data_IF_112371694872
#
_entry.id   IF_112371694872
#
_cell.length_a   1.000
_cell.length_b   1.000
_cell.length_c   1.000
_cell.angle_alpha   90.00
_cell.angle_beta   90.00
_cell.angle_gamma   90.00
#
_symmetry.space_group_name_H-M   'P 1'
#
loop_
_entity.id
_entity.type
_entity.pdbx_description
1 polymer ?
#
# COMPACT_ATOMS: atom_id res chain seq x y z
N UNK A 1 -18.24 -36.69 28.16
CA UNK A 1 -18.72 -35.21 27.53
C UNK A 1 -17.78 -35.40 26.30
N UNK A 2 -18.16 -35.70 25.14
CA UNK A 2 -16.89 -35.45 23.90
C UNK A 2 -16.44 -34.43 23.72
N UNK A 3 -15.49 -33.80 23.77
CA UNK A 3 -15.00 -32.12 23.54
C UNK A 3 -14.98 -32.55 21.72
N UNK A 4 -16.04 -31.74 21.06
CA UNK A 4 -15.84 -31.41 19.57
C UNK A 4 -14.71 -30.74 19.36
N UNK A 5 -13.54 -30.57 18.67
CA UNK A 5 -12.85 -30.04 18.63
C UNK A 5 -13.38 -29.40 16.91
N UNK A 6 -13.76 -28.22 16.91
CA UNK A 6 -13.70 -27.35 16.05
C UNK A 6 -12.53 -27.22 15.09
N UNK A 7 -12.28 -28.19 14.12
CA UNK A 7 -11.48 -27.82 12.80
C UNK A 7 -11.54 -26.55 12.34
N UNK A 8 -11.26 -25.43 12.62
CA UNK A 8 -11.47 -24.12 11.55
C UNK A 8 -10.70 -24.28 10.32
N UNK A 9 -11.39 -24.38 9.53
CA UNK A 9 -10.43 -24.46 8.01
C UNK A 9 -9.87 -23.29 8.06
N UNK A 10 -8.38 -23.03 8.00
CA UNK A 10 -7.58 -21.80 7.61
C UNK A 10 -7.27 -22.03 6.07
N UNK A 11 -7.60 -21.59 5.41
CA UNK A 11 -7.20 -21.27 3.77
C UNK A 11 -5.90 -19.71 3.95
N UNK A 12 -4.72 -20.44 3.57
CA UNK A 12 -3.38 -20.06 3.07
C UNK A 12 -3.52 -19.73 1.57
N UNK A 13 -3.50 -18.71 1.12
CA UNK A 13 -3.42 -18.40 -0.42
C UNK A 13 -2.86 -17.38 -0.55
N UNK A 14 -1.52 -17.49 -1.30
CA UNK A 14 -0.86 -16.59 -1.77
C UNK A 14 -1.72 -15.21 -2.85
N UNK A 15 -1.83 -14.30 -2.64
CA UNK A 15 -2.70 -13.27 -3.52
C UNK A 15 -1.44 -12.77 -4.22
N UNK A 16 -1.01 -13.71 -5.30
CA UNK A 16 -0.44 -13.39 -6.40
C UNK A 16 -0.98 -12.34 -7.51
N UNK A 17 -0.29 -11.28 -7.88
CA UNK A 17 -1.09 -10.14 -8.35
C UNK A 17 -1.06 -10.40 -10.11
N UNK A 18 -2.03 -10.59 -10.47
CA UNK A 18 -2.11 -10.85 -11.89
C UNK A 18 -1.67 -9.51 -13.01
N UNK A 19 -0.41 -9.47 -13.18
CA UNK A 19 0.08 -8.42 -13.93
C UNK A 19 -0.15 -8.95 -15.37
N UNK A 20 -1.30 -7.99 -15.78
CA UNK A 20 -1.60 -7.98 -17.44
C UNK A 20 -0.14 -7.07 -17.89
N UNK A 21 0.55 -7.47 -18.49
CA UNK A 21 1.58 -7.02 -19.20
C UNK A 21 0.48 -6.53 -20.35
N UNK A 22 -0.04 -5.54 -20.63
CA UNK A 22 -0.65 -4.84 -22.32
C UNK A 22 0.17 -4.77 -23.22
N UNK A 23 0.80 -5.21 -24.26
CA UNK A 23 0.87 -4.84 -25.13
C UNK A 23 -0.37 -4.34 -26.26
N UNK A 24 0.38 -3.00 -26.75
CA UNK A 24 -0.55 -2.32 -26.83
C UNK A 24 -1.35 -2.15 -28.71
N UNK A 25 -0.75 -3.44 -29.17
CA UNK A 25 -1.27 -3.74 -30.28
C UNK A 25 -2.38 -5.17 -30.82
N UNK A 26 -3.78 -5.22 -31.04
CA UNK A 26 -4.41 -6.75 -30.74
C UNK A 26 -4.96 -8.05 -30.03
N UNK A 27 -5.62 -7.41 -29.22
CA UNK A 27 -6.73 -8.67 -29.10
C UNK A 27 -7.76 -7.88 -27.88
N UNK A 28 -9.25 -8.26 -28.08
CA UNK A 28 -9.68 -8.65 -27.10
C UNK A 28 -9.88 -8.32 -25.58
N UNK A 29 -10.48 -7.84 -24.76
CA UNK A 29 -10.38 -8.08 -22.89
C UNK A 29 -11.46 -9.84 -22.70
N UNK A 30 -10.45 -10.36 -22.14
CA UNK A 30 -11.12 -11.48 -21.48
C UNK A 30 -11.46 -10.60 -20.07
N UNK A 31 -12.84 -10.70 -19.91
CA UNK A 31 -13.67 -9.78 -18.99
C UNK A 31 -13.87 -10.77 -17.79
N UNK A 32 -12.66 -10.63 -17.31
CA UNK A 32 -13.70 -10.94 -15.73
C UNK A 32 -14.25 -9.99 -15.91
N UNK A 33 -15.85 -10.24 -15.64
CA UNK A 33 -16.78 -9.36 -15.65
C UNK A 33 -16.49 -8.20 -14.80
N UNK A 34 -16.28 -6.64 -14.75
CA UNK A 34 -16.29 -6.12 -13.86
C UNK A 34 -17.21 -6.22 -12.40
N UNK A 35 -16.58 -6.38 -11.58
CA UNK A 35 -17.42 -6.37 -9.85
C UNK A 35 -18.14 -4.86 -10.32
N UNK A 36 -18.99 -4.47 -11.01
CA UNK A 36 -19.93 -3.70 -11.13
C UNK A 36 -20.17 -3.21 -9.67
N UNK A 37 -19.27 -2.63 -8.73
CA UNK A 37 -19.97 -1.39 -8.02
C UNK A 37 -20.55 -0.03 -9.29
N UNK A 38 -21.61 0.19 -8.85
CA UNK A 38 -22.10 1.82 -10.26
C UNK A 38 -20.66 1.96 -9.94
N UNK A 39 -20.04 2.52 -10.90
CA UNK A 39 -18.92 3.26 -11.41
C UNK A 39 -20.14 5.28 -10.71
N UNK A 40 -19.70 4.75 -9.53
CA UNK A 40 -20.35 6.34 -8.74
C UNK A 40 -19.73 7.13 -9.81
N UNK A 41 -20.50 7.88 -10.09
CA UNK A 41 -20.11 9.34 -11.26
C UNK A 41 -18.90 9.62 -9.54
N UNK A 42 -17.63 9.54 -10.30
CA UNK A 42 -16.26 10.48 -9.49
C UNK A 42 -16.96 12.04 -9.56
N UNK A 43 -17.00 12.55 -8.10
CA UNK A 43 -17.26 13.78 -8.11
C UNK A 43 -15.82 14.68 -8.67
N UNK A 44 -16.16 15.58 -9.33
CA UNK A 44 -15.36 16.51 -9.72
C UNK A 44 -14.31 16.87 -9.16
N UNK A 45 -13.78 16.69 -7.76
CA UNK A 45 -13.17 17.20 -6.96
C UNK A 45 -13.57 15.73 -5.64
N UNK A 46 -12.24 15.72 -5.08
CA UNK A 46 -11.77 14.32 -4.92
C UNK A 46 -10.96 13.89 -3.81
N UNK A 47 -10.59 14.35 -2.63
CA UNK A 47 -9.45 14.23 -1.68
C UNK A 47 -9.10 12.60 -1.92
N UNK A 48 -7.84 12.11 -2.22
CA UNK A 48 -7.97 9.99 -2.47
C UNK A 48 -7.17 9.69 -1.78
N UNK A 49 -6.24 10.65 -0.61
CA UNK A 49 -5.51 9.71 0.54
C UNK A 49 -5.77 10.24 1.38
N UNK A 50 -6.90 10.79 2.17
CA UNK A 50 -7.60 11.40 3.04
C UNK A 50 -9.07 10.74 3.13
N UNK A 51 -9.36 9.89 4.76
CA UNK A 51 -10.32 8.96 4.80
C UNK A 51 -11.76 10.38 5.23
N UNK A 52 -12.79 9.87 4.90
CA UNK A 52 -14.15 10.36 4.78
C UNK A 52 -14.97 10.41 6.15
N UNK A 53 -14.87 8.72 7.27
CA UNK A 53 -15.85 8.26 8.37
C UNK A 53 -14.60 7.70 9.50
N UNK A 54 -15.54 7.23 10.19
CA UNK A 54 -15.40 6.79 11.31
C UNK A 54 -13.70 5.88 11.87
N UNK A 55 -13.21 5.48 10.67
CA UNK A 55 -11.52 5.35 10.82
C UNK A 55 -10.86 6.12 10.23
N UNK A 56 -11.13 7.52 11.00
CA UNK A 56 -9.93 8.50 10.87
C UNK A 56 -8.54 8.32 9.95
N UNK A 57 -8.16 8.94 9.47
CA UNK A 57 -6.87 8.35 8.96
C UNK A 57 -5.86 9.23 10.17
N UNK A 58 -5.15 8.81 10.77
CA UNK A 58 -3.89 8.93 11.74
C UNK A 58 -2.90 9.42 11.29
N UNK A 59 -2.32 10.96 11.44
CA UNK A 59 -0.78 11.38 11.46
C UNK A 59 -0.55 11.52 12.58
N UNK A 60 0.74 11.36 12.54
CA UNK A 60 1.98 12.07 13.95
C UNK A 60 2.17 13.58 13.95
N UNK A 61 2.01 14.05 15.35
CA UNK A 61 2.57 15.24 15.05
C UNK A 61 3.94 15.83 15.06
N UNK A 62 3.86 16.91 14.24
CA UNK A 62 5.26 17.69 13.59
C UNK A 62 6.06 16.79 12.57
N UNK A 63 5.18 16.25 12.00
CA UNK A 63 6.07 15.43 10.53
C UNK A 63 5.27 16.13 9.24
N UNK A 64 5.44 16.27 8.07
CA UNK A 64 4.91 16.74 6.91
C UNK A 64 3.69 15.23 5.89
N UNK A 65 2.36 15.39 5.26
CA UNK A 65 2.31 14.77 4.57
C UNK A 65 1.73 15.53 3.54
N UNK A 66 1.32 14.62 2.11
CA UNK A 66 0.39 15.55 1.48
C UNK A 66 -0.87 15.02 1.36
N UNK A 67 -1.62 16.22 0.74
CA UNK A 67 -3.24 16.25 0.14
C UNK A 67 -2.89 15.96 -1.13
N UNK A 68 -4.09 14.74 -2.10
CA UNK A 68 -3.97 14.38 -2.77
C UNK A 68 -5.33 14.37 -3.76
N UNK A 69 -5.38 15.06 -4.60
CA UNK A 69 -6.84 16.09 -5.24
C UNK A 69 -6.79 15.04 -6.63
N UNK A 70 -8.14 14.53 -6.76
CA UNK A 70 -8.52 14.60 -7.95
C UNK A 70 -9.49 15.47 -8.67
N UNK A 71 -8.90 16.44 -9.61
CA UNK A 71 -9.77 17.57 -10.12
C UNK A 71 -10.36 17.27 -11.26
N UNK A 72 -11.24 17.26 -11.93
CA UNK A 72 -11.61 17.05 -13.70
C UNK A 72 -13.09 18.36 -13.61
N UNK A 73 -12.90 18.43 -15.03
CA UNK A 73 -14.00 19.21 -15.40
C UNK A 73 -13.20 21.33 -16.14
N UNK A 74 -14.26 22.04 -16.00
CA UNK A 74 -13.57 23.36 -16.14
C UNK A 74 -13.69 24.23 -14.72
N UNK A 75 -12.08 24.51 -14.77
CA UNK A 75 -11.68 25.34 -13.61
C UNK A 75 -10.45 25.86 -13.93
N UNK A 76 -9.89 26.84 -13.19
CA UNK A 76 -8.75 27.79 -13.18
C UNK A 76 -7.67 27.05 -12.01
N UNK A 77 -8.28 27.19 -11.06
CA UNK A 77 -6.89 26.82 -9.87
C UNK A 77 -8.26 25.67 -8.62
N UNK A 78 -7.00 25.00 -8.12
CA UNK A 78 -7.53 24.18 -7.11
C UNK A 78 -7.01 24.27 -5.63
N UNK A 79 -7.52 24.44 -4.70
CA UNK A 79 -6.80 25.02 -2.92
C UNK A 79 -7.61 23.98 -2.07
N UNK A 80 -6.67 23.90 -0.79
CA UNK A 80 -7.07 23.45 -0.46
C UNK A 80 -7.02 24.16 1.59
N UNK A 81 -7.59 23.68 2.49
CA UNK A 81 -7.73 24.32 3.77
C UNK A 81 -7.39 23.39 4.81
N UNK A 82 -7.38 23.69 6.07
CA UNK A 82 -6.76 22.72 6.97
C UNK A 82 -8.12 23.42 7.88
N UNK A 83 -9.02 22.99 7.94
CA UNK A 83 -9.90 23.72 9.56
C UNK A 83 -10.84 24.43 9.18
N UNK A 84 -10.35 25.92 9.50
CA UNK A 84 -10.64 27.07 9.34
C UNK A 84 -9.66 28.18 8.78
N UNK A 85 -8.48 27.26 8.26
CA UNK A 85 -7.32 28.09 8.17
C UNK A 85 -7.45 28.57 6.58
N UNK A 86 -6.43 29.54 6.30
CA UNK A 86 -6.01 30.61 5.22
C UNK A 86 -6.07 29.41 3.64
N UNK A 87 -7.01 29.43 3.05
CA UNK A 87 -6.82 28.70 1.19
C UNK A 87 -5.35 28.61 0.73
N UNK A 88 -5.02 27.50 0.46
CA UNK A 88 -3.42 27.18 -0.18
C UNK A 88 -3.97 26.63 -1.66
N UNK A 89 -3.04 26.95 -2.43
CA UNK A 89 -2.97 26.33 -3.95
C UNK A 89 -2.51 25.29 -3.98
N UNK A 90 -3.25 24.11 -4.86
CA UNK A 90 -2.56 22.88 -5.24
C UNK A 90 -1.77 22.63 -6.12
N UNK A 91 -0.50 22.09 -6.61
CA UNK A 91 0.18 22.29 -7.81
C UNK A 91 -0.13 20.87 -8.46
N UNK A 92 -0.61 21.19 -9.48
CA UNK A 92 -1.09 19.76 -10.95
C UNK A 92 0.19 19.32 -10.54
N UNK A 93 0.35 17.76 -10.90
CA UNK A 93 1.37 16.72 -11.41
C UNK A 93 1.07 16.82 -12.82
N UNK A 94 2.51 17.49 -13.33
CA UNK A 94 1.73 17.40 -14.59
C UNK A 94 1.51 18.38 -15.74
N UNK A 95 0.53 17.46 -16.21
CA UNK A 95 -0.74 17.75 -17.37
C UNK A 95 -1.77 16.14 -16.90
N UNK A 96 -1.85 16.02 -15.74
CA UNK A 96 -2.61 15.07 -14.99
C UNK A 96 -4.00 15.41 -14.46
N UNK A 97 -4.77 14.83 -13.85
CA UNK A 97 -6.18 15.57 -12.97
C UNK A 97 -5.78 15.25 -11.83
N UNK A 98 -4.68 15.33 -11.13
CA UNK A 98 -3.76 15.08 -10.03
C UNK A 98 -3.55 16.33 -9.08
N UNK A 99 -3.99 16.67 -8.47
CA UNK A 99 -3.45 17.52 -7.87
C UNK A 99 -2.83 17.47 -6.03
N UNK A 100 -1.57 18.26 -5.91
CA UNK A 100 -0.95 17.78 -4.41
C UNK A 100 -0.88 18.90 -3.65
N UNK A 101 -0.42 19.12 -2.71
CA UNK A 101 0.81 20.25 -2.09
C UNK A 101 1.19 19.58 -0.30
N UNK A 102 2.38 19.64 -0.10
CA UNK A 102 2.63 19.25 0.93
C UNK A 102 1.85 20.21 2.43
N UNK A 103 1.62 19.41 3.52
CA UNK A 103 1.21 20.19 4.95
C UNK A 103 2.08 20.10 5.88
N UNK A 104 2.01 20.89 6.94
CA UNK A 104 2.69 20.50 7.83
C UNK A 104 1.84 19.89 9.23
N UNK A 105 2.06 19.04 9.36
CA UNK A 105 1.36 18.49 10.79
C UNK A 105 1.68 18.69 12.26
N UNK A 106 1.89 20.20 12.21
CA UNK A 106 2.48 20.86 13.41
C UNK A 106 0.73 21.54 14.23
N UNK A 107 -0.15 20.70 14.33
CA UNK A 107 -1.42 20.95 14.18
C UNK A 107 -1.77 20.39 15.68
N UNK A 108 -2.72 21.12 16.80
CA UNK A 108 -3.30 20.75 17.89
C UNK A 108 -3.71 19.88 17.93
N UNK A 109 -3.62 18.35 18.93
CA UNK A 109 -3.85 16.99 18.75
C UNK A 109 -5.80 17.22 19.01
N UNK A 110 -6.18 15.97 17.91
CA UNK A 110 -7.55 15.79 17.82
C UNK A 110 -7.80 15.54 16.35
N UNK A 111 -9.36 15.62 16.64
CA UNK A 111 -10.10 15.65 14.81
C UNK A 111 -9.57 16.76 13.70
N UNK A 112 -8.87 16.86 12.39
CA UNK A 112 -9.44 18.06 11.87
C UNK A 112 -10.19 17.61 10.97
N UNK A 113 -10.67 19.08 10.30
CA UNK A 113 -10.96 18.48 8.93
C UNK A 113 -9.68 19.02 7.66
N UNK A 114 -9.62 18.39 6.67
CA UNK A 114 -9.16 19.27 5.43
C UNK A 114 -10.67 19.34 4.24
N UNK A 115 -10.51 20.79 3.66
CA UNK A 115 -11.50 20.94 2.65
C UNK A 115 -10.42 20.96 1.36
N UNK A 116 -10.83 20.35 0.55
CA UNK A 116 -10.38 20.80 -1.17
C UNK A 116 -11.70 21.54 -2.36
N UNK A 117 -11.26 22.50 -2.92
CA UNK A 117 -12.38 22.64 -4.03
C UNK A 117 -11.72 23.50 -5.01
N UNK A 118 -12.53 23.87 -6.25
CA UNK A 118 -11.82 23.96 -7.73
C UNK A 118 -12.61 25.24 -7.54
N UNK A 119 -11.67 26.36 -8.69
CA UNK A 119 -12.44 27.78 -8.48
C UNK A 119 -12.12 27.48 -10.22
N UNK A 120 -13.38 29.28 -10.53
CA UNK A 120 -13.33 29.48 -11.92
C UNK A 120 -13.35 31.08 -11.59
N UNK A 121 -12.52 31.85 -11.94
CA UNK A 121 -12.53 32.77 -11.67
C UNK A 121 -12.80 33.61 -10.56
N UNK A 122 -12.00 32.81 -9.42
CA UNK A 122 -12.48 33.31 -8.06
C UNK A 122 -14.43 33.04 -7.19
N UNK A 123 -14.61 31.96 -7.73
CA UNK A 123 -16.04 31.49 -8.08
C UNK A 123 -15.62 29.66 -7.67
N UNK A 124 -16.20 29.57 -6.93
CA UNK A 124 -16.29 27.97 -6.31
C UNK A 124 -17.28 27.17 -7.50
N UNK A 125 -16.42 26.35 -7.87
CA UNK A 125 -17.29 25.47 -8.76
C UNK A 125 -18.00 23.76 -8.04
N UNK A 126 -17.15 23.26 -7.15
CA UNK A 126 -17.06 22.39 -6.77
C UNK A 126 -16.07 21.85 -5.41
N UNK A 127 -16.11 20.78 -4.58
CA UNK A 127 -15.67 20.84 -3.54
C UNK A 127 -15.67 19.50 -2.73
N UNK A 128 -15.03 19.02 -1.75
CA UNK A 128 -14.78 17.74 -0.77
C UNK A 128 -14.39 18.27 0.18
N UNK A 129 -14.52 17.07 1.28
CA UNK A 129 -14.29 17.36 2.94
C UNK A 129 -13.81 15.90 3.05
N UNK A 130 -12.18 15.76 3.54
CA UNK A 130 -12.03 14.62 4.60
C UNK A 130 -11.52 14.76 5.75
N UNK A 131 -11.54 14.12 6.78
CA UNK A 131 -11.52 14.15 8.01
C UNK A 131 -10.44 13.09 8.69
N UNK A 132 -9.12 13.74 9.75
CA UNK A 132 -8.10 13.02 10.14
C UNK A 132 -7.92 13.29 11.71
N UNK A 133 -7.34 12.73 12.13
CA UNK A 133 -6.51 12.66 13.85
C UNK A 133 -5.39 13.27 13.87
N UNK A 134 -4.95 13.99 14.51
CA UNK A 134 -3.04 14.15 15.25
C UNK A 134 -3.19 13.46 16.33
N UNK A 135 -1.89 12.72 16.58
CA UNK A 135 -1.50 11.94 17.83
C UNK A 135 -0.28 12.65 17.84
N UNK A 136 0.06 12.50 19.31
CA UNK A 136 1.42 13.02 19.68
C UNK A 136 2.62 11.62 19.73
N UNK A 137 1.66 10.25 18.89
CA UNK A 137 2.50 9.21 19.48
C UNK A 137 2.09 8.04 18.63
N UNK A 138 2.96 7.23 18.54
CA UNK A 138 2.75 5.92 17.28
C UNK A 138 1.73 5.60 17.88
N UNK A 139 0.90 4.85 16.91
CA UNK A 139 -0.17 3.75 17.31
C UNK A 139 -0.05 2.45 16.71
N UNK A 140 0.70 2.40 16.62
CA UNK A 140 1.38 0.89 16.08
C UNK A 140 2.86 1.06 15.95
N UNK A 141 3.80 -0.50 16.08
CA UNK A 141 5.21 -0.83 16.14
C UNK A 141 5.17 -2.10 15.08
N UNK A 142 6.07 -1.80 13.83
CA UNK A 142 6.44 -3.03 12.98
C UNK A 142 7.86 -2.76 12.92
N UNK A 143 7.97 -4.23 12.43
CA UNK A 143 9.60 -4.66 12.56
C UNK A 143 9.58 -5.43 11.38
N UNK A 144 10.26 -5.34 10.53
CA UNK A 144 10.91 -6.11 9.06
C UNK A 144 12.08 -6.21 9.08
N UNK A 145 12.40 -8.09 8.83
CA UNK A 145 13.45 -8.22 8.56
C UNK A 145 13.67 -8.51 6.92
N UNK A 146 14.58 -7.92 6.32
CA UNK A 146 14.77 -7.52 5.14
C UNK A 146 15.81 -8.71 4.42
N UNK A 147 15.57 -9.44 3.85
CA UNK A 147 16.40 -10.31 2.90
C UNK A 147 16.57 -9.89 1.57
N UNK A 148 17.88 -10.25 1.39
CA UNK A 148 17.94 -9.94 -0.53
C UNK A 148 18.28 -11.18 -1.31
N UNK A 149 18.22 -11.25 -2.81
CA UNK A 149 19.63 -12.21 -3.22
C UNK A 149 20.67 -10.85 -3.86
N UNK A 150 21.80 -11.52 -3.93
CA UNK A 150 22.86 -10.47 -4.53
C UNK A 150 22.61 -9.91 -5.88
N UNK A 151 22.75 -8.91 -5.09
CA UNK A 151 22.30 -7.60 -6.75
C UNK A 151 21.37 -7.34 -6.46
N UNK A 152 20.19 -7.56 -5.84
CA UNK A 152 18.81 -7.21 -5.98
C UNK A 152 18.48 -6.28 -3.67
N UNK A 153 19.38 -5.83 -3.69
CA UNK A 153 19.37 -5.15 -2.37
C UNK A 153 18.90 -4.27 -2.90
N UNK A 154 17.78 -3.62 -1.97
CA UNK A 154 17.00 -2.04 -1.85
C UNK A 154 17.72 -1.13 -1.56
N UNK A 155 17.52 0.10 -2.57
CA UNK A 155 18.23 1.27 -2.53
C UNK A 155 17.69 2.14 -1.23
N UNK A 156 18.27 2.79 -0.47
CA UNK A 156 18.56 3.59 1.18
C UNK A 156 17.84 4.79 0.43
N UNK A 157 17.06 5.21 -0.83
CA UNK A 157 16.37 6.12 -1.02
C UNK A 157 14.75 5.50 -0.59
N UNK A 158 14.89 4.28 -1.26
CA UNK A 158 13.67 3.55 -1.01
C UNK A 158 13.06 3.19 0.21
N UNK A 159 13.90 2.43 1.01
CA UNK A 159 13.65 2.00 2.48
C UNK A 159 13.13 3.41 3.14
N UNK A 160 13.92 4.66 3.28
CA UNK A 160 13.71 5.85 3.62
C UNK A 160 12.50 6.52 3.07
N UNK A 161 11.81 6.20 2.02
CA UNK A 161 10.66 6.73 1.44
C UNK A 161 9.63 5.61 2.32
N UNK A 162 9.73 4.56 2.15
CA UNK A 162 8.60 3.68 2.66
C UNK A 162 8.66 4.09 3.78
N UNK A 163 9.57 4.31 4.85
CA UNK A 163 9.97 4.06 6.47
C UNK A 163 8.70 5.45 6.76
N UNK A 164 9.65 6.35 5.94
CA UNK A 164 8.95 8.23 6.66
C UNK A 164 7.68 8.41 5.71
N UNK A 165 6.99 7.35 4.74
CA UNK A 165 5.55 7.63 4.57
C UNK A 165 4.48 6.69 5.77
N UNK A 166 5.30 5.36 6.07
CA UNK A 166 4.54 5.25 7.44
C UNK A 166 4.55 5.88 8.87
N UNK A 167 5.67 6.81 8.91
CA UNK A 167 5.90 7.52 10.07
C UNK A 167 5.02 8.68 10.15
N UNK A 168 4.93 9.19 9.02
CA UNK A 168 3.70 10.33 9.25
C UNK A 168 2.06 10.12 9.15
N UNK A 169 1.94 8.49 9.16
CA UNK A 169 0.61 7.86 9.33
C UNK A 169 0.27 7.41 10.62
N UNK A 170 1.18 8.05 11.74
CA UNK A 170 1.60 7.32 13.15
C UNK A 170 1.80 5.63 13.06
N UNK A 171 2.48 4.78 12.10
CA UNK A 171 2.93 4.21 12.38
C UNK A 171 4.61 3.44 12.38
N UNK A 172 4.91 3.27 13.41
CA UNK A 172 6.40 3.31 13.97
C UNK A 172 7.52 1.89 12.91
N UNK A 173 7.84 2.16 11.69
CA UNK A 173 8.24 1.16 11.17
C UNK A 173 9.95 1.02 11.15
N UNK A 174 10.08 0.24 11.56
CA UNK A 174 11.60 -0.55 11.61
C UNK A 174 11.85 -1.39 10.74
N UNK A 175 13.17 -1.77 10.07
CA UNK A 175 13.55 -2.49 9.59
C UNK A 175 14.94 -2.87 9.95
N UNK A 176 15.54 -3.87 9.44
CA UNK A 176 16.67 -4.55 9.48
C UNK A 176 17.40 -4.91 7.98
N UNK A 177 18.27 -4.84 7.21
CA UNK A 177 18.68 -5.75 6.28
C UNK A 177 19.31 -6.70 6.62
N UNK A 178 19.25 -7.88 6.72
CA UNK A 178 20.28 -9.03 7.56
C UNK A 178 20.86 -9.53 6.33
N UNK A 179 20.43 -10.79 5.71
CA UNK A 179 21.48 -12.02 5.14
C UNK A 179 20.68 -11.49 3.44
N UNK A 180 22.26 -11.61 3.20
CA UNK A 180 22.60 -11.67 1.10
C UNK A 180 22.55 -12.63 1.08
N UNK A 181 20.89 -13.34 -0.30
CA UNK A 181 20.97 -14.69 -0.30
C UNK A 181 20.91 -14.85 -0.93
N UNK A 182 21.96 -16.17 -1.69
CA UNK A 182 22.24 -16.33 -2.93
C UNK A 182 21.39 -16.58 -4.35
N UNK A 183 21.90 -15.64 -4.87
CA UNK A 183 20.97 -15.41 -6.38
C UNK A 183 20.35 -16.96 -7.33
N UNK A 184 18.94 -16.64 -7.04
CA UNK A 184 18.24 -17.89 -8.01
C UNK A 184 17.22 -16.78 -9.19
N UNK A 185 17.43 -17.44 -10.19
CA UNK A 185 16.75 -17.07 -11.55
C UNK A 185 15.32 -16.89 -11.13
N UNK A 186 15.15 -17.75 -10.42
CA UNK A 186 13.06 -18.28 -10.21
C UNK A 186 13.34 -18.84 -8.93
N UNK A 187 12.46 -17.80 -7.93
CA UNK A 187 12.37 -18.30 -6.72
C UNK A 187 11.24 -19.51 -6.51
N UNK A 188 11.22 -20.48 -6.65
CA UNK A 188 10.07 -21.42 -7.03
C UNK A 188 9.12 -22.55 -5.46
N UNK A 189 10.29 -22.04 -4.25
CA UNK A 189 9.50 -22.18 -3.35
C UNK A 189 9.70 -20.91 -1.90
N UNK A 190 9.08 -19.66 -1.94
CA UNK A 190 9.48 -18.76 -0.71
C UNK A 190 9.68 -19.30 0.87
N UNK A 191 8.99 -20.83 0.98
CA UNK A 191 9.31 -21.18 2.61
C UNK A 191 10.84 -21.88 2.53
N UNK A 192 11.15 -22.29 1.33
CA UNK A 192 12.49 -22.90 1.73
C UNK A 192 13.50 -21.83 1.84
N UNK A 193 13.48 -20.35 1.69
CA UNK A 193 14.21 -19.65 1.91
C UNK A 193 13.99 -18.92 3.26
N UNK A 194 12.65 -18.48 3.62
CA UNK A 194 12.07 -18.38 5.39
C UNK A 194 12.65 -19.03 6.32
N UNK A 195 13.01 -20.47 6.32
CA UNK A 195 13.04 -21.44 6.96
C UNK A 195 14.49 -21.54 6.89
N UNK A 196 15.11 -21.14 6.35
CA UNK A 196 16.75 -20.74 6.67
C UNK A 196 17.10 -19.31 6.82
N UNK A 197 16.30 -18.18 6.12
CA UNK A 197 16.85 -16.65 6.35
C UNK A 197 15.90 -16.09 7.19
N UNK A 198 14.86 -16.26 7.36
CA UNK A 198 13.89 -15.87 8.95
C UNK A 198 14.00 -16.31 10.17
N UNK A 199 15.49 -15.52 10.06
CA UNK A 199 16.00 -16.16 11.68
C UNK A 199 16.66 -14.67 12.70
N UNK A 200 16.27 -13.36 12.09
CA UNK A 200 16.38 -12.50 13.00
C UNK A 200 14.91 -12.26 13.96
N UNK A 201 15.85 -12.17 15.19
CA UNK A 201 14.80 -11.84 16.36
C UNK A 201 14.63 -10.40 17.17
N UNK A 202 13.66 -10.12 16.75
CA UNK A 202 13.14 -8.79 17.77
C UNK A 202 12.57 -9.50 18.69
N UNK A 203 13.42 -9.09 20.12
CA UNK A 203 12.85 -9.15 21.66
C UNK A 203 12.32 -8.56 22.13
N UNK A 204 10.76 -8.49 21.77
CA UNK A 204 9.74 -7.32 22.49
C UNK A 204 9.35 -8.57 23.62
N UNK A 205 9.55 -7.61 24.93
CA UNK A 205 8.89 -8.18 25.56
C UNK A 205 7.84 -8.52 25.91
N UNK A 206 7.18 -10.15 25.79
CA UNK A 206 5.94 -10.74 25.69
C UNK A 206 5.21 -10.59 24.40
N UNK A 207 6.00 -10.67 23.13
CA UNK A 207 5.41 -11.50 21.69
C UNK A 207 5.83 -12.64 22.01
N UNK A 208 5.29 -14.03 21.85
CA UNK A 208 5.52 -15.26 21.04
C UNK A 208 6.03 -15.18 19.89
N UNK A 209 7.12 -15.72 19.57
CA UNK A 209 7.56 -15.97 18.32
C UNK A 209 6.35 -17.32 17.73
N UNK A 210 6.02 -16.60 16.71
CA UNK A 210 5.45 -17.64 15.49
C UNK A 210 5.99 -18.39 14.34
N UNK A 211 7.15 -18.14 14.67
CA UNK A 211 8.20 -18.03 12.90
C UNK A 211 7.74 -19.79 12.77
N UNK A 212 7.48 -20.67 13.90
CA UNK A 212 7.65 -22.00 13.48
C UNK A 212 6.72 -22.73 13.84
N UNK A 213 5.20 -22.31 13.05
CA UNK A 213 4.48 -22.63 12.77
C UNK A 213 3.49 -22.32 11.99
N UNK A 214 3.48 -22.95 10.38
CA UNK A 214 2.60 -22.09 9.66
C UNK A 214 1.11 -22.61 9.96
N UNK A 215 0.64 -23.76 10.90
CA UNK A 215 -0.40 -24.33 11.49
C UNK A 215 -1.02 -23.15 12.72
N UNK A 216 -1.78 -22.18 12.33
CA UNK A 216 -2.47 -21.23 12.79
C UNK A 216 -2.71 -20.07 12.29
N UNK A 217 -4.28 -19.38 13.04
CA UNK A 217 -4.44 -17.91 12.51
C UNK A 217 -3.36 -17.09 12.96
N UNK A 218 -2.93 -17.67 14.46
CA UNK A 218 -2.19 -16.60 15.46
C UNK A 218 -1.14 -15.76 14.86
N UNK A 219 -0.20 -16.74 13.32
CA UNK A 219 1.03 -16.67 12.92
C UNK A 219 1.29 -15.43 12.02
N UNK A 220 -0.10 -14.53 12.09
CA UNK A 220 -0.13 -13.62 11.11
C UNK A 220 -0.20 -12.35 11.98
N UNK A 221 -0.60 -12.47 13.06
CA UNK A 221 -0.78 -11.57 14.07
C UNK A 221 0.92 -10.87 14.28
N UNK A 222 1.74 -11.10 14.23
CA UNK A 222 2.80 -10.71 14.16
C UNK A 222 3.27 -9.19 13.77
N UNK A 223 3.62 -8.23 14.91
CA UNK A 223 4.23 -7.25 14.49
C UNK A 223 5.71 -7.40 13.79
N UNK A 224 6.51 -8.12 13.93
CA UNK A 224 7.43 -9.06 13.28
C UNK A 224 7.13 -9.43 11.37
N UNK A 225 7.87 -9.05 10.48
CA UNK A 225 7.86 -9.30 9.13
C UNK A 225 8.48 -9.54 8.49
N UNK A 226 8.83 -10.74 7.65
CA UNK A 226 9.25 -11.27 6.65
C UNK A 226 9.36 -10.63 5.55
N UNK A 227 10.66 -10.09 4.92
CA UNK A 227 10.83 -9.32 3.29
C UNK A 227 11.79 -10.13 2.64
N UNK A 228 11.47 -10.97 1.43
CA UNK A 228 12.88 -11.45 0.30
C UNK A 228 12.36 -10.27 -0.49
N UNK A 229 13.61 -9.76 -0.97
CA UNK A 229 13.90 -8.93 -2.18
C UNK A 229 14.63 -9.94 -2.96
N UNK A 230 13.73 -10.56 -3.83
CA UNK A 230 14.35 -11.97 -4.97
C UNK A 230 14.35 -11.24 -6.02
N UNK A 231 14.65 -12.22 -7.07
CA UNK A 231 14.59 -12.03 -8.96
C UNK A 231 12.73 -11.95 -9.13
N UNK A 232 12.49 -13.43 -9.83
CA UNK A 232 11.34 -13.51 -10.59
C UNK A 232 10.39 -14.64 -9.54
N UNK A 233 9.61 -14.51 -9.62
CA UNK A 233 8.28 -15.96 -9.25
C UNK A 233 8.24 -16.65 -10.41
N UNK A 234 7.99 -18.19 -9.87
CA UNK A 234 7.49 -18.96 -11.31
C UNK A 234 6.29 -18.51 -11.72
N UNK A 235 5.21 -17.39 -11.22
CA UNK A 235 4.19 -16.81 -11.92
C UNK A 235 4.86 -15.20 -12.94
N UNK A 236 5.56 -15.62 -14.04
CA UNK A 236 5.98 -14.74 -15.16
C UNK A 236 4.95 -13.44 -14.91
N UNK A 237 4.10 -12.92 -13.83
CA UNK A 237 3.57 -12.34 -14.11
C UNK A 237 2.97 -11.26 -12.60
N UNK A 238 4.26 -11.58 -11.69
CA UNK A 238 3.87 -10.84 -10.70
C UNK A 238 4.91 -9.91 -10.49
N UNK A 239 5.03 -8.91 -9.66
CA UNK A 239 5.62 -7.58 -8.82
C UNK A 239 6.15 -8.52 -7.59
N UNK A 240 4.98 -8.83 -7.03
CA UNK A 240 5.51 -9.29 -5.76
C UNK A 240 4.08 -9.93 -5.04
N UNK A 241 4.55 -10.17 -3.86
CA UNK A 241 3.49 -11.47 -3.24
C UNK A 241 3.10 -10.98 -1.20
N UNK A 242 1.63 -11.37 -1.20
CA UNK A 242 1.80 -10.87 0.51
C UNK A 242 1.19 -12.63 0.82
N UNK A 243 1.77 -13.44 1.42
CA UNK A 243 0.83 -14.11 2.15
C UNK A 243 -0.14 -13.59 3.45
N UNK A 244 -1.09 -13.53 3.10
CA UNK A 244 -2.47 -13.27 3.90
C UNK A 244 -3.18 -14.69 4.59
N UNK A 245 -3.55 -14.11 5.73
CA UNK A 245 -4.92 -14.32 6.21
C UNK A 245 -6.17 -13.97 5.62
N UNK A 246 -6.60 -14.53 4.74
CA UNK A 246 -7.85 -13.81 3.88
C UNK A 246 -9.62 -14.03 5.40
N UNK A 247 -9.13 -14.57 6.13
CA UNK A 247 -9.89 -13.35 6.72
C UNK A 247 -10.39 -13.13 8.03
N UNK A 248 -8.72 -12.57 8.00
CA UNK A 248 -8.56 -11.40 9.01
C UNK A 248 -7.84 -10.23 8.70
N UNK A 249 -7.55 -10.72 7.43
CA UNK A 249 -6.73 -9.40 6.52
C UNK A 249 -5.67 -8.56 6.81
N UNK A 250 -4.55 -9.75 6.83
CA UNK A 250 -2.93 -9.81 8.04
C UNK A 250 -1.91 -10.80 7.12
N UNK A 251 -1.19 -10.20 7.27
CA UNK A 251 -0.10 -11.13 6.44
C UNK A 251 1.70 -10.97 6.97
N UNK A 252 2.88 -11.28 6.95
CA UNK A 252 3.92 -11.74 7.60
C UNK A 252 5.12 -11.90 6.71
N UNK A 253 4.43 -12.72 5.30
CA UNK A 253 5.54 -12.94 4.42
C UNK A 253 5.25 -12.40 3.50
N UNK A 254 6.54 -11.97 2.93
CA UNK A 254 6.10 -10.73 1.48
C UNK A 254 7.67 -11.41 0.37
N UNK A 255 7.45 -11.13 -0.90
CA UNK A 255 7.84 -11.76 -1.51
C UNK A 255 8.23 -10.40 -2.58
N UNK A 256 9.05 -9.51 -2.80
CA UNK A 256 9.31 -8.46 -4.04
C UNK A 256 10.33 -9.07 -5.16
N UNK A 257 9.67 -8.82 -6.54
CA UNK A 257 10.29 -10.13 -7.67
C UNK A 257 10.90 -8.86 -8.30
N UNK A 258 11.87 -8.39 -7.75
CA UNK A 258 13.10 -7.06 -8.54
C UNK A 258 13.60 -7.25 -10.09
N UNK A 259 13.71 -8.68 -10.42
CA UNK A 259 14.20 -8.47 -11.80
C UNK A 259 12.64 -8.48 -12.53
N UNK A 260 11.61 -8.98 -12.23
CA UNK A 260 10.11 -8.62 -13.08
C UNK A 260 10.07 -7.16 -12.84
N UNK A 261 9.79 -6.40 -11.88
CA UNK A 261 10.11 -4.72 -11.57
C UNK A 261 10.73 -4.16 -12.93
N UNK A 262 12.25 -4.48 -12.43
CA UNK A 262 13.20 -3.78 -12.62
C UNK A 262 13.00 -3.92 -14.66
N UNK A 263 12.92 -5.10 -15.27
CA UNK A 263 12.46 -5.32 -16.83
C UNK A 263 10.74 -4.37 -17.27
N UNK A 264 10.13 -4.53 -16.19
CA UNK A 264 8.67 -3.57 -16.47
C UNK A 264 9.21 -1.98 -16.81
N UNK A 265 10.24 -1.06 -15.91
CA UNK A 265 10.63 -0.32 -15.31
C UNK A 265 11.46 0.52 -16.47
N UNK A 266 12.32 -1.10 -16.99
CA UNK A 266 13.35 -0.56 -18.30
C UNK A 266 12.20 -0.89 -19.55
N UNK A 267 11.50 -1.36 -19.63
CA UNK A 267 10.31 -1.48 -20.76
C UNK A 267 9.77 -0.23 -21.26
N UNK A 268 9.72 0.63 -20.25
CA UNK A 268 8.88 2.15 -20.23
C UNK A 268 9.57 3.35 -19.83
N UNK A 269 10.98 2.83 -19.73
CA UNK A 269 11.23 4.47 -19.78
C UNK A 269 11.37 5.10 -18.37
N UNK A 270 10.92 4.19 -17.42
CA UNK A 270 10.38 4.37 -15.93
C UNK A 270 12.08 4.92 -14.98
N UNK A 271 11.88 5.38 -14.35
CA UNK A 271 13.12 6.02 -13.20
C UNK A 271 12.77 4.87 -12.34
N UNK A 272 14.33 4.63 -12.29
CA UNK A 272 14.84 3.67 -11.05
C UNK A 272 14.20 3.67 -10.25
N UNK A 273 13.57 2.40 -9.47
CA UNK A 273 12.47 2.40 -8.16
C UNK A 273 11.31 2.81 -7.80
N UNK A 274 10.75 3.45 -8.59
CA UNK A 274 9.49 4.24 -8.90
C UNK A 274 8.55 2.60 -8.78
N UNK A 275 8.68 1.38 -9.59
CA UNK A 275 7.49 0.61 -9.68
C UNK A 275 8.27 -0.23 -8.54
N UNK A 276 9.20 -0.40 -8.11
CA UNK A 276 9.63 -1.04 -7.18
C UNK A 276 9.39 -0.13 -5.60
N UNK A 277 9.49 0.70 -5.50
CA UNK A 277 8.70 1.04 -4.12
C UNK A 277 6.86 0.94 -4.11
N UNK A 278 6.63 1.13 -5.77
CA UNK A 278 5.07 1.09 -5.44
C UNK A 278 4.67 -0.56 -5.03
N UNK A 279 5.56 -1.53 -5.59
CA UNK A 279 5.10 -3.04 -5.16
C UNK A 279 5.70 -2.80 -3.57
N UNK A 280 6.61 -2.77 -3.00
CA UNK A 280 7.19 -3.09 -1.57
C UNK A 280 5.94 -1.94 -1.03
N UNK A 281 5.58 -0.99 -1.68
CA UNK A 281 4.08 -0.32 -0.45
C UNK A 281 2.86 -1.60 -0.49
N UNK A 282 2.79 -1.42 -1.80
CA UNK A 282 1.44 -2.93 -1.72
C UNK A 282 1.23 -3.94 -1.09
N UNK A 283 2.60 -4.28 -1.42
CA UNK A 283 3.00 -5.54 -0.17
C UNK A 283 2.94 -5.10 1.00
N UNK A 284 3.86 -4.69 1.86
CA UNK A 284 3.73 -4.04 3.02
C UNK A 284 2.09 -3.85 3.49
N UNK A 285 1.26 -2.81 2.43
CA UNK A 285 0.08 -2.54 2.85
C UNK A 285 -0.95 -3.83 2.99
N UNK A 286 -0.78 -5.30 1.88
CA UNK A 286 -1.40 -5.99 2.54
C UNK A 286 -0.70 -6.95 4.02
N UNK A 287 0.12 -6.70 4.41
CA UNK A 287 1.00 -6.90 5.63
C UNK A 287 0.00 -6.88 7.04
N UNK A 288 -0.71 -5.57 6.48
CA UNK A 288 -1.60 -4.51 7.76
C UNK A 288 -2.76 -4.69 7.52
N UNK A 289 -2.93 -5.22 6.49
CA UNK A 289 -4.67 -5.45 6.14
C UNK A 289 -5.19 -4.73 4.92
N UNK A 290 -4.91 -3.80 4.79
CA UNK A 290 -4.73 -3.54 2.90
C UNK A 290 -5.14 -3.84 2.02
N UNK A 291 -6.35 -4.20 1.74
CA UNK A 291 -6.57 -5.38 0.79
C UNK A 291 -8.55 -5.59 0.70
N UNK A 292 -8.73 -5.62 -0.44
CA UNK A 292 -9.99 -5.94 -0.96
C UNK A 292 -9.88 -7.04 -1.59
N UNK A 293 -11.20 -8.38 -1.13
CA UNK A 293 -11.34 -9.53 -1.48
C UNK A 293 -12.26 -9.68 -2.12
N UNK A 294 -12.53 -10.42 -3.43
CA UNK A 294 -13.83 -10.91 -4.08
C UNK A 294 -14.31 -12.04 -2.87
N UNK A 295 -15.79 -11.82 -2.69
CA UNK A 295 -16.44 -13.00 -1.84
C UNK A 295 -16.62 -13.98 -2.62
N UNK A 296 -16.48 -14.44 -3.76
CA UNK A 296 -16.55 -15.89 -4.51
C UNK A 296 -15.26 -16.30 -5.06
N UNK A 297 -15.41 -17.51 -4.54
CA UNK A 297 -13.83 -18.23 -4.66
C UNK A 297 -12.75 -18.16 -3.64
N UNK A 298 -11.71 -18.82 -4.28
CA UNK A 298 -10.62 -18.77 -3.26
C UNK A 298 -10.25 -16.76 -2.44
N UNK A 299 -10.48 -16.37 -2.57
CA UNK A 299 -10.69 -14.79 -2.71
C UNK A 299 -9.51 -14.38 -3.92
N UNK A 300 -9.95 -13.59 -4.18
CA UNK A 300 -9.17 -13.07 -5.62
C UNK A 300 -9.26 -11.25 -5.26
N UNK A 301 -7.66 -10.82 -5.26
CA UNK A 301 -7.95 -9.82 -4.75
C UNK A 301 -8.47 -8.81 -5.79
N UNK A 302 -9.04 -7.75 -5.57
CA UNK A 302 -9.93 -6.69 -6.36
C UNK A 302 -8.89 -5.26 -6.12
N UNK A 303 -7.94 -5.11 -7.27
CA UNK A 303 -7.18 -3.97 -7.62
C UNK A 303 -7.81 -2.68 -7.82
N UNK A 304 -7.82 -1.15 -7.23
CA UNK A 304 -8.24 -0.02 -7.49
C UNK A 304 -8.53 -0.53 -9.20
N UNK A 305 -9.84 -0.47 -9.76
CA UNK A 305 -9.80 -0.63 -11.52
C UNK A 305 -9.95 0.73 -11.64
N UNK A 306 -10.14 2.09 -11.27
CA UNK A 306 -10.41 3.40 -11.20
C UNK A 306 -9.20 4.53 -11.24
N UNK A 307 -8.53 4.35 -10.05
CA UNK A 307 -7.34 4.81 -9.88
C UNK A 307 -6.15 4.37 -10.42
N UNK A 308 -5.42 4.78 -11.36
CA UNK A 308 -4.02 4.03 -11.49
C UNK A 308 -3.04 4.66 -10.88
N UNK A 309 -3.16 5.69 -10.07
CA UNK A 309 -2.22 6.63 -9.48
C UNK A 309 -2.02 5.66 -7.98
N UNK A 310 -2.86 5.29 -7.17
CA UNK A 310 -3.20 4.40 -6.05
C UNK A 310 -2.26 3.25 -6.13
N UNK A 311 -1.74 2.94 -4.83
CA UNK A 311 -0.40 1.56 -4.83
C UNK A 311 -1.30 0.26 -4.70
N UNK A 312 -3.08 0.09 -4.59
CA UNK A 312 -3.82 -0.69 -4.75
C UNK A 312 -4.14 -1.40 -6.03
N UNK A 313 -3.90 -0.41 -7.01
CA UNK A 313 -3.96 -0.14 -8.27
C UNK A 313 -2.95 -1.84 -8.66
N UNK A 314 -2.78 -2.14 -10.06
CA UNK A 314 -2.38 -2.87 -10.67
C UNK A 314 -0.56 -1.90 -11.12
N UNK A 315 0.42 -2.77 -11.40
CA UNK A 315 1.69 -1.31 -11.93
C UNK A 315 0.93 -1.38 -13.04
N UNK A 316 1.03 -0.18 -13.21
CA UNK A 316 0.99 1.23 -13.85
C UNK A 316 1.68 2.58 -14.36
N UNK A 317 1.67 2.62 -15.79
CA UNK A 317 2.75 3.89 -15.67
C UNK A 317 2.57 5.37 -14.84
N UNK A 318 1.38 5.18 -14.69
CA UNK A 318 1.00 6.61 -13.72
C UNK A 318 1.27 5.92 -12.12
N UNK A 319 1.03 5.02 -11.06
CA UNK A 319 1.33 4.81 -10.15
C UNK A 319 3.23 4.54 -10.60
N UNK A 320 3.26 3.61 -10.80
CA UNK A 320 5.16 3.51 -10.77
C UNK A 320 5.81 4.70 -10.99
N UNK A 321 5.24 5.96 -12.36
CA UNK A 321 5.79 7.22 -12.80
C UNK A 321 5.38 8.55 -11.78
N UNK A 322 4.83 7.90 -10.72
CA UNK A 322 4.21 8.82 -9.57
C UNK A 322 5.19 9.50 -8.45
N UNK A 323 6.21 9.71 -9.22
CA UNK A 323 7.01 9.99 -8.01
C UNK A 323 7.30 10.81 -6.92
N UNK A 324 7.18 10.32 -5.62
CA UNK A 324 6.87 10.80 -4.18
C UNK A 324 5.28 11.23 -3.79
N UNK A 325 4.45 10.72 -4.69
CA UNK A 325 3.20 11.73 -4.70
C UNK A 325 2.02 9.81 -4.64
N UNK A 326 2.94 9.10 -3.78
CA UNK A 326 1.70 7.27 -4.08
C UNK A 326 1.08 7.59 -2.49
N UNK A 327 0.02 6.88 -2.68
CA UNK A 327 -0.94 6.88 -2.07
C UNK A 327 -1.63 5.58 -1.74
N UNK A 328 -2.49 5.09 -0.73
CA UNK A 328 -3.73 4.58 -0.86
C UNK A 328 -4.76 5.29 -0.81
N UNK A 329 -5.48 5.00 -1.91
CA UNK A 329 -7.06 5.06 -1.94
C UNK A 329 -7.77 4.56 -0.53
N UNK A 330 -8.39 5.96 -0.13
CA UNK A 330 -8.91 5.75 1.25
C UNK A 330 -10.28 4.65 1.63
N UNK A 331 -10.71 4.07 0.44
CA UNK A 331 -11.43 2.87 0.28
C UNK A 331 -10.77 1.36 0.51
N UNK A 332 -9.54 1.85 0.02
CA UNK A 332 -8.68 0.70 0.52
C UNK A 332 -8.53 0.82 1.85
N UNK A 333 -7.70 2.03 2.28
CA UNK A 333 -6.36 2.30 3.59
C UNK A 333 -7.67 1.92 4.75
N UNK A 334 -9.00 2.59 4.41
CA UNK A 334 -9.99 1.66 5.16
C UNK A 334 -9.63 0.40 5.99
N UNK A 335 -9.42 -0.48 4.92
CA UNK A 335 -9.52 -1.76 5.46
C UNK A 335 -8.00 -2.24 6.09
N UNK A 336 -7.25 -0.85 6.59
CA UNK A 336 -6.15 -1.76 7.30
C UNK A 336 -6.45 -2.40 8.74
N UNK A 337 -5.98 -2.93 9.19
CA UNK A 337 -5.98 -3.81 10.81
C UNK A 337 -4.91 -3.18 11.59
N UNK A 338 -5.05 -2.20 11.79
CA UNK A 338 -3.61 -1.23 12.41
C UNK A 338 -3.58 -2.00 14.02
N UNK A 339 -4.85 -2.28 14.59
CA UNK A 339 -5.00 -2.35 16.12
C UNK A 339 -4.76 -3.52 16.75
N UNK A 340 -4.37 -4.58 15.46
CA UNK A 340 -3.54 -5.98 15.71
C UNK A 340 -2.07 -5.32 16.28
N UNK A 341 -1.38 -4.81 15.82
CA UNK A 341 -0.07 -3.96 15.69
C UNK A 341 0.54 -2.89 17.04
#
# INVERSE_FOLDING_TARGET
MKKEISIGLIFIVAIAPIIFIESSSNMQPFYARPWQDPVDELDPVDIRNIGYDTQDDIFLQGRTTEIIVRADGAFTDVFYSIDNGQPLALSQYLSTDRYFAAFGLNLVLGSHTVRAWTENNGIEVDFDIATFVIVADYVADLYYEIDYMTGLEPSQALLNYWVDYWHDRAINLHYVLDDEVPYEAVVSDLFAYEAIYNDWEFQAEGTTDDRRSIVGSSVFDSQEKWMLFGSSDSNSNTGGYTYVDTANQRGNYIMICCDMISNFESTYGLPHDGALLVVTMHEAGHSIGVLKITTRGRGSEIYNPVDYYDIMSSMHLENCGFENHWYYAYDYWSTRNIAIY
#
